data_IF_712753430363
#
_entry.id   IF_712753430363
#
_cell.length_a   1.000
_cell.length_b   1.000
_cell.length_c   1.000
_cell.angle_alpha   90.00
_cell.angle_beta   90.00
_cell.angle_gamma   90.00
#
_symmetry.space_group_name_H-M   'P 1'
#
loop_
_entity.id
_entity.type
_entity.pdbx_description
1 polymer ?
#
# COMPACT_ATOMS: atom_id res chain seq x y z
N UNK A 1 -0.52 13.88 14.41
CA UNK A 1 -1.61 13.16 13.29
C UNK A 1 -2.12 14.23 12.38
N UNK A 2 -2.64 13.69 11.16
CA UNK A 2 -3.18 14.52 10.10
C UNK A 2 -3.97 14.77 10.86
N UNK A 3 -4.76 16.98 10.47
CA UNK A 3 -6.27 16.99 10.42
C UNK A 3 -6.99 16.20 9.88
N UNK A 4 -7.35 15.96 8.66
CA UNK A 4 -8.27 15.64 7.91
C UNK A 4 -8.18 13.97 7.60
N UNK A 5 -7.24 13.43 8.03
CA UNK A 5 -6.95 11.66 7.96
C UNK A 5 -6.44 10.87 9.49
N UNK A 6 -5.82 12.13 10.46
CA UNK A 6 -5.72 10.69 11.50
C UNK A 6 -4.54 10.51 11.48
N UNK A 7 -3.97 9.05 11.65
CA UNK A 7 -2.33 8.47 11.95
C UNK A 7 -2.17 8.24 11.05
N UNK A 8 -0.77 8.14 10.33
CA UNK A 8 -0.62 7.33 8.85
C UNK A 8 -0.07 6.20 9.57
N UNK A 9 -0.39 4.98 8.68
CA UNK A 9 -0.63 3.54 9.31
C UNK A 9 0.05 2.67 8.00
N UNK A 10 0.21 3.39 6.59
CA UNK A 10 1.04 2.73 5.64
C UNK A 10 2.28 3.80 5.29
N UNK A 11 3.40 3.45 4.76
CA UNK A 11 4.43 4.01 3.74
C UNK A 11 4.75 3.00 2.89
N UNK A 12 4.16 3.37 1.76
CA UNK A 12 4.66 2.52 0.45
C UNK A 12 5.82 2.97 -0.39
N UNK A 13 6.69 2.27 -0.75
CA UNK A 13 8.06 2.46 -1.06
C UNK A 13 7.98 1.52 -2.86
N UNK A 14 7.85 2.61 -3.99
CA UNK A 14 8.28 2.07 -5.30
C UNK A 14 9.30 1.57 -5.50
N UNK A 15 9.86 0.50 -5.73
CA UNK A 15 10.75 -0.43 -6.01
C UNK A 15 11.40 -0.94 -7.48
N UNK A 16 12.70 -1.08 -8.21
CA UNK A 16 13.05 -1.57 -9.35
C UNK A 16 12.79 -3.10 -9.39
N UNK A 17 13.58 -3.69 -7.59
CA UNK A 17 13.38 -5.14 -7.71
C UNK A 17 12.70 -5.48 -6.15
N UNK A 18 11.93 -5.97 -6.07
CA UNK A 18 11.11 -5.78 -4.95
C UNK A 18 11.82 -7.24 -4.05
N UNK A 19 12.40 -8.46 -4.83
CA UNK A 19 13.00 -8.90 -4.02
C UNK A 19 14.17 -8.63 -3.46
N UNK A 20 15.38 -7.79 -4.23
CA UNK A 20 16.82 -7.50 -3.24
C UNK A 20 15.75 -6.21 -2.28
N UNK A 21 14.97 -5.56 -2.72
CA UNK A 21 14.26 -4.42 -1.42
C UNK A 21 14.11 -5.54 -0.18
N UNK A 22 13.43 -6.52 -0.60
CA UNK A 22 12.94 -7.10 0.93
C UNK A 22 14.34 -7.77 1.97
N UNK A 23 15.06 -8.08 0.90
CA UNK A 23 16.26 -8.53 1.21
C UNK A 23 17.17 -7.55 1.76
N UNK A 24 17.33 -6.39 1.31
CA UNK A 24 18.05 -5.27 2.19
C UNK A 24 17.19 -4.79 3.79
N UNK A 25 16.18 -4.62 3.52
CA UNK A 25 15.13 -4.26 4.40
C UNK A 25 15.05 -4.86 5.57
N UNK A 26 15.43 -6.24 5.60
CA UNK A 26 15.35 -7.57 6.53
C UNK A 26 16.36 -7.65 6.90
N UNK A 27 17.42 -7.67 6.13
CA UNK A 27 18.95 -8.15 6.59
C UNK A 27 19.69 -7.31 7.01
N UNK A 28 19.72 -5.72 6.18
CA UNK A 28 19.88 -4.70 6.27
C UNK A 28 19.83 -4.05 7.95
N UNK A 29 18.51 -3.86 7.46
CA UNK A 29 17.58 -2.37 8.16
C UNK A 29 17.24 -3.34 9.38
N UNK A 30 17.16 -5.00 9.51
CA UNK A 30 16.42 -5.16 10.32
C UNK A 30 14.88 -5.62 10.50
N UNK A 31 13.78 -4.93 9.29
CA UNK A 31 12.80 -4.98 9.24
C UNK A 31 11.60 -6.28 8.55
N UNK A 32 11.35 -6.38 9.20
CA UNK A 32 10.04 -8.31 8.44
C UNK A 32 9.43 -8.30 9.93
N UNK A 33 9.06 -9.94 9.73
CA UNK A 33 8.92 -10.26 8.62
C UNK A 33 8.09 -10.00 7.22
N UNK A 34 8.54 -9.77 5.79
CA UNK A 34 7.42 -9.27 4.56
C UNK A 34 6.98 -10.80 4.52
N UNK A 35 5.56 -10.18 3.97
CA UNK A 35 4.63 -11.21 3.46
C UNK A 35 4.42 -10.68 1.79
N UNK A 36 4.59 -11.78 1.63
CA UNK A 36 4.79 -11.57 -0.14
C UNK A 36 4.07 -11.78 -1.00
N UNK A 37 3.33 -10.96 -1.85
CA UNK A 37 2.78 -11.50 -2.87
C UNK A 37 3.14 -10.99 -4.49
N UNK A 38 3.26 -11.95 -5.07
CA UNK A 38 3.73 -11.60 -6.51
C UNK A 38 2.88 -11.12 -7.62
N UNK A 39 1.45 -11.01 -7.39
CA UNK A 39 0.45 -10.41 -8.07
C UNK A 39 -0.18 -10.06 -7.13
N UNK A 40 -1.00 -8.55 -6.62
CA UNK A 40 -1.87 -8.32 -6.36
C UNK A 40 -3.29 -8.20 -7.20
N UNK A 41 -4.43 -8.99 -6.60
CA UNK A 41 -5.77 -9.31 -7.25
C UNK A 41 -6.70 -8.15 -7.23
N UNK A 42 -6.24 -6.75 -7.60
CA UNK A 42 -6.77 -5.65 -8.07
C UNK A 42 -7.67 -5.56 -9.08
N UNK A 43 -9.08 -5.38 -8.48
CA UNK A 43 -10.60 -5.08 -9.47
C UNK A 43 -10.80 -4.14 -9.63
N UNK A 44 -11.50 -3.74 -10.67
CA UNK A 44 -12.05 -2.57 -10.51
C UNK A 44 -11.18 -0.78 -10.29
N UNK A 45 -10.07 -1.31 -11.29
CA UNK A 45 -8.99 -0.58 -11.53
C UNK A 45 -9.46 0.61 -12.04
N UNK A 46 -8.71 1.94 -11.87
CA UNK A 46 -8.69 3.03 -12.85
C UNK A 46 -7.92 3.94 -11.83
N UNK A 47 -7.27 4.68 -13.41
CA UNK A 47 -6.61 5.53 -13.55
C UNK A 47 -6.52 6.96 -14.59
N UNK A 48 -6.79 8.21 -13.54
CA UNK A 48 -7.38 9.40 -13.97
C UNK A 48 -8.79 8.89 -15.01
N UNK A 49 -9.58 8.15 -14.94
CA UNK A 49 -11.34 8.04 -14.85
C UNK A 49 -10.76 6.79 -16.26
N UNK A 50 -9.64 6.44 -16.52
CA UNK A 50 -9.72 5.23 -17.23
C UNK A 50 -9.21 3.78 -16.61
N UNK A 51 -9.94 2.73 -17.04
CA UNK A 51 -9.69 1.25 -16.68
C UNK A 51 -8.49 0.47 -17.55
N UNK A 52 -7.91 0.10 -16.44
CA UNK A 52 -6.53 -0.47 -16.74
C UNK A 52 -6.20 -1.86 -16.07
N UNK A 53 -5.68 -2.80 -16.30
CA UNK A 53 -5.13 -3.93 -15.86
C UNK A 53 -3.83 -4.00 -14.95
N UNK A 54 -3.13 -3.11 -13.90
CA UNK A 54 -1.71 -3.45 -13.22
C UNK A 54 -1.57 -4.33 -13.24
N UNK A 55 -0.30 -4.74 -13.42
CA UNK A 55 0.34 -6.08 -12.44
C UNK A 55 1.39 -4.95 -11.40
N UNK A 56 0.95 -5.88 -10.27
CA UNK A 56 1.81 -5.53 -9.24
C UNK A 56 2.28 -6.20 -8.29
N UNK A 57 3.64 -6.31 -8.00
CA UNK A 57 3.72 -7.39 -6.88
C UNK A 57 4.11 -6.57 -5.60
N UNK A 58 3.45 -6.70 -4.10
CA UNK A 58 3.59 -6.11 -3.01
C UNK A 58 4.31 -6.87 -2.15
N UNK A 59 4.90 -6.42 -1.41
CA UNK A 59 5.87 -7.10 0.04
C UNK A 59 5.00 -6.31 1.24
N UNK A 60 4.42 -6.84 2.57
CA UNK A 60 4.02 -5.99 3.26
C UNK A 60 5.02 -6.39 4.91
N UNK A 61 5.46 -5.63 5.66
CA UNK A 61 5.82 -6.09 6.82
C UNK A 61 5.50 -4.46 7.76
N UNK A 62 5.53 -4.83 9.28
CA UNK A 62 5.32 -3.59 10.14
C UNK A 62 6.58 -3.40 10.88
N UNK A 63 7.05 -2.34 11.30
CA UNK A 63 8.14 -1.67 12.17
C UNK A 63 7.45 -0.58 12.96
N UNK A 64 6.47 -1.77 14.17
CA UNK A 64 5.78 -1.15 15.16
C UNK A 64 4.87 -0.79 14.74
N UNK A 65 4.04 0.29 14.80
CA UNK A 65 2.85 0.81 14.53
C UNK A 65 2.46 1.24 12.94
N UNK A 66 3.48 1.19 12.33
CA UNK A 66 3.85 1.78 10.99
C UNK A 66 3.94 0.36 10.07
N UNK A 67 2.91 0.19 8.85
CA UNK A 67 3.48 -0.58 7.81
C UNK A 67 4.41 -0.21 6.85
N UNK A 68 5.51 -0.48 6.45
CA UNK A 68 5.64 -0.87 5.23
C UNK A 68 5.13 -1.43 3.79
N UNK A 69 5.08 -1.17 3.14
CA UNK A 69 4.68 -1.51 1.41
C UNK A 69 5.69 -1.46 0.67
N UNK A 70 6.48 -2.76 0.28
CA UNK A 70 7.16 -2.30 -1.21
C UNK A 70 6.45 -2.89 -2.05
N UNK A 71 6.15 -2.09 -3.73
CA UNK A 71 5.31 -2.03 -4.47
C UNK A 71 6.66 -2.11 -5.82
N UNK A 72 6.36 -3.02 -6.69
CA UNK A 72 7.10 -3.10 -7.81
C UNK A 72 5.71 -3.13 -9.05
N UNK A 73 6.17 -2.36 -9.75
CA UNK A 73 5.08 -2.42 -11.62
C UNK A 73 5.81 -3.61 -12.11
N UNK A 74 5.41 -4.12 -12.69
CA UNK A 74 5.38 -5.43 -13.29
C UNK A 74 5.29 -5.83 -14.89
N UNK A 75 4.79 -4.82 -14.80
CA UNK A 75 3.95 -3.87 -16.26
C UNK A 75 3.49 -2.61 -16.67
N UNK A 76 3.71 -2.01 -17.89
CA UNK A 76 3.86 -0.79 -18.11
C UNK A 76 2.27 0.15 -17.78
N UNK A 77 1.41 -0.67 -16.99
CA UNK A 77 -0.16 -0.08 -17.01
C UNK A 77 -0.12 1.81 -16.27
N UNK A 78 -1.01 2.34 -16.70
CA UNK A 78 -0.91 3.51 -16.13
C UNK A 78 -1.28 3.52 -14.51
N UNK A 79 -0.45 3.97 -14.07
CA UNK A 79 -0.58 4.15 -12.33
C UNK A 79 0.12 4.97 -11.93
N UNK A 80 0.25 5.63 -10.71
CA UNK A 80 0.99 7.08 -10.24
C UNK A 80 2.32 6.22 -9.69
N UNK A 81 2.54 4.91 -9.55
CA UNK A 81 3.46 4.27 -9.13
C UNK A 81 4.65 4.12 -10.62
N UNK A 82 3.53 4.09 -11.86
CA UNK A 82 4.84 3.78 -13.20
C UNK A 82 5.13 5.53 -13.21
N UNK A 83 4.00 6.68 -13.05
CA UNK A 83 4.43 8.05 -13.30
C UNK A 83 5.63 8.39 -12.58
N UNK A 84 5.47 8.17 -10.89
CA UNK A 84 6.90 7.95 -9.86
C UNK A 84 7.93 7.95 -10.44
N UNK A 85 8.26 6.64 -11.05
CA UNK A 85 9.30 6.02 -11.70
C UNK A 85 9.82 7.07 -12.97
N UNK A 86 8.61 6.98 -13.60
CA UNK A 86 8.86 7.54 -15.22
C UNK A 86 9.56 9.14 -15.02
N UNK A 87 9.27 9.66 -13.16
CA UNK A 87 9.61 10.89 -13.18
C UNK A 87 11.12 10.63 -12.42
N UNK A 88 12.00 9.52 -12.34
CA UNK A 88 13.09 9.41 -11.73
C UNK A 88 13.37 9.32 -10.48
N UNK A 89 12.35 8.80 -9.91
CA UNK A 89 11.74 8.87 -8.38
C UNK A 89 11.91 7.16 -8.02
N UNK A 90 12.39 7.32 -7.00
CA UNK A 90 12.33 5.55 -6.33
C UNK A 90 11.86 5.87 -4.76
N UNK A 91 11.75 5.01 -3.69
CA UNK A 91 11.16 5.12 -2.02
C UNK A 91 10.18 5.65 -1.82
N UNK A 92 10.11 6.08 -1.15
CA UNK A 92 8.60 6.27 -0.44
C UNK A 92 7.53 7.19 -1.88
N UNK A 93 6.68 6.55 -2.16
CA UNK A 93 6.29 7.42 -2.84
C UNK A 93 4.84 7.91 -2.41
N UNK A 94 3.97 6.90 -1.34
CA UNK A 94 2.84 7.74 -0.65
C UNK A 94 2.72 7.48 0.63
N UNK A 95 2.00 8.09 1.20
CA UNK A 95 1.53 6.96 3.02
C UNK A 95 0.12 7.12 2.88
N UNK A 96 -0.33 6.11 3.73
CA UNK A 96 -1.69 5.31 4.29
C UNK A 96 -2.13 5.87 4.96
N UNK A 97 -3.57 6.00 4.97
CA UNK A 97 -4.31 6.05 6.15
C UNK A 97 -5.49 4.92 5.80
N UNK A 98 -6.15 4.42 7.40
CA UNK A 98 -6.63 3.68 6.94
C UNK A 98 -8.16 4.24 7.49
N UNK A 99 -9.31 3.28 6.72
CA UNK A 99 -10.64 3.55 7.07
C UNK A 99 -11.57 2.70 7.25
N UNK A 100 -12.45 2.74 7.99
CA UNK A 100 -13.67 1.85 8.37
C UNK A 100 -15.16 2.30 7.60
N UNK A 101 -14.93 3.31 7.21
CA UNK A 101 -16.44 4.51 6.35
C UNK A 101 -16.14 5.05 5.18
N UNK A 102 -15.34 4.32 4.55
CA UNK A 102 -15.03 4.33 3.16
C UNK A 102 -15.74 5.61 2.50
N UNK A 103 -16.94 5.25 2.54
CA UNK A 103 -18.04 6.05 1.35
C UNK A 103 -18.15 7.59 1.79
N UNK A 104 -18.37 7.57 3.42
CA UNK A 104 -18.42 8.90 3.89
C UNK A 104 -17.34 9.72 3.74
N UNK A 105 -16.40 9.26 4.37
CA UNK A 105 -14.62 10.13 4.23
C UNK A 105 -14.41 10.06 3.02
N UNK A 106 -14.57 9.61 1.95
CA UNK A 106 -13.81 9.79 0.85
C UNK A 106 -14.73 11.11 0.29
N UNK A 107 -16.30 10.94 0.56
CA UNK A 107 -17.15 12.09 0.25
C UNK A 107 -16.70 13.45 0.97
N UNK A 108 -15.88 13.36 2.10
CA UNK A 108 -15.75 14.41 3.03
C UNK A 108 -14.34 15.00 2.47
N UNK A 109 -13.71 14.23 1.78
CA UNK A 109 -12.38 14.72 1.51
C UNK A 109 -12.45 15.13 0.06
N UNK A 110 -13.31 14.72 -1.10
CA UNK A 110 -13.18 15.65 -1.83
C UNK A 110 -13.99 17.01 -1.51
N UNK A 111 -14.94 17.05 -0.46
CA UNK A 111 -15.51 18.07 -0.52
C UNK A 111 -14.17 19.39 -0.03
N UNK A 112 -13.79 18.29 0.69
CA UNK A 112 -12.30 19.76 1.04
C UNK A 112 -10.92 19.89 -0.17
N UNK A 113 -11.54 19.35 -0.94
CA UNK A 113 -10.58 19.62 -2.18
C UNK A 113 -9.97 18.68 -2.54
N UNK A 114 -9.42 17.39 -2.15
CA UNK A 114 -9.00 16.26 -2.32
C UNK A 114 -9.10 15.52 -3.80
N UNK A 115 -8.56 15.66 -4.64
CA UNK A 115 -9.02 15.41 -6.08
C UNK A 115 -8.49 13.34 -6.37
N UNK A 116 -9.17 12.39 -6.27
CA UNK A 116 -8.79 10.93 -6.65
C UNK A 116 -8.27 10.69 -8.21
N UNK A 117 -7.59 10.28 -8.03
CA UNK A 117 -6.36 10.02 -9.43
C UNK A 117 -6.25 8.22 -9.59
N UNK A 118 -6.06 7.93 -8.78
CA UNK A 118 -6.14 6.05 -9.07
C UNK A 118 -7.06 5.60 -7.63
N UNK A 119 -7.73 4.51 -8.03
CA UNK A 119 -8.41 3.36 -7.34
C UNK A 119 -9.00 2.15 -7.85
N UNK A 120 -8.87 1.48 -6.40
CA UNK A 120 -9.21 0.14 -7.31
C UNK A 120 -9.76 -0.64 -5.75
N UNK A 121 -9.79 -1.89 -5.63
CA UNK A 121 -10.43 -2.88 -4.68
C UNK A 121 -9.21 -4.27 -4.55
N UNK A 122 -8.92 -4.95 -3.57
CA UNK A 122 -8.26 -5.60 -3.01
C UNK A 122 -9.11 -6.39 -2.23
N UNK A 123 -9.92 -7.29 -2.49
CA UNK A 123 -10.97 -8.17 -1.29
C UNK A 123 -12.35 -7.19 -1.06
N UNK A 124 -12.71 -8.44 -0.64
CA UNK A 124 -14.47 -7.51 0.05
C UNK A 124 -14.33 -6.36 1.15
N UNK A 125 -14.85 -5.32 1.15
CA UNK A 125 -14.19 -3.75 1.63
C UNK A 125 -13.05 -3.57 1.72
N UNK A 126 -12.72 -4.06 0.94
CA UNK A 126 -11.26 -3.77 0.41
C UNK A 126 -10.29 -2.42 -0.56
N UNK A 127 -11.08 -1.21 -0.56
CA UNK A 127 -11.44 -0.32 -1.81
C UNK A 127 -10.19 0.57 -1.35
N UNK A 128 -9.34 1.29 -1.94
CA UNK A 128 -8.49 2.08 -2.13
C UNK A 128 -8.42 3.55 -2.79
N UNK A 129 -8.41 4.72 -2.58
CA UNK A 129 -8.03 5.75 -3.48
C UNK A 129 -7.45 6.17 -3.29
N UNK A 130 -6.03 6.79 -4.52
CA UNK A 130 -5.42 8.11 -4.27
C UNK A 130 -5.25 9.25 -4.45
N UNK A 131 -5.04 10.30 -3.86
CA UNK A 131 -5.12 12.22 -4.66
C UNK A 131 -3.93 12.60 -5.06
N UNK A 132 -4.42 13.37 -5.87
CA UNK A 132 -3.50 14.27 -6.08
C UNK A 132 -2.35 15.20 -5.48
N UNK A 133 -1.76 14.92 -4.66
CA UNK A 133 -1.08 15.35 -3.42
C UNK A 133 0.36 15.64 -3.14
N UNK A 134 0.88 15.23 -4.80
CA UNK A 134 2.30 14.75 -4.95
C UNK A 134 3.21 16.43 -5.22
N UNK A 135 4.12 16.65 -3.87
CA UNK A 135 4.46 17.72 -4.21
C UNK A 135 6.05 17.43 -4.14
N UNK A 136 6.33 16.37 -3.32
CA UNK A 136 7.79 15.92 -3.18
C UNK A 136 7.47 14.20 -2.91
N UNK A 137 8.66 13.43 -3.12
CA UNK A 137 8.30 11.94 -2.94
C UNK A 137 7.73 11.70 -1.47
N UNK A 138 6.65 11.03 -1.88
CA UNK A 138 6.08 10.70 0.47
C UNK A 138 5.12 11.72 0.41
N UNK A 139 4.26 12.24 -0.01
CA UNK A 139 3.51 13.25 0.00
C UNK A 139 2.32 12.77 -0.59
N UNK A 140 2.13 11.76 -1.89
CA UNK A 140 0.89 11.15 -2.24
C UNK A 140 -0.12 10.24 -0.76
N UNK A 141 -1.28 10.79 -0.50
CA UNK A 141 -1.73 10.09 0.09
C UNK A 141 -3.17 9.44 -0.56
N UNK A 142 -2.81 8.09 0.19
CA UNK A 142 -3.74 6.81 0.15
C UNK A 142 -4.66 6.46 1.09
N UNK A 143 -5.63 6.45 1.04
CA UNK A 143 -7.24 6.35 1.65
C UNK A 143 -7.48 4.74 1.60
N UNK A 144 -7.34 3.96 2.78
CA UNK A 144 -7.87 2.19 2.42
C UNK A 144 -8.27 2.11 3.23
N UNK A 145 -9.38 1.19 2.69
CA UNK A 145 -10.84 0.79 3.26
C UNK A 145 -10.16 -0.96 4.59
N UNK A 146 -10.47 -1.02 5.20
CA UNK A 146 -9.74 -2.23 6.21
C UNK A 146 -11.17 -2.61 6.96
N UNK A 147 -12.16 -2.28 6.49
CA UNK A 147 -13.48 -2.84 7.09
C UNK A 147 -14.05 -4.14 6.90
N UNK A 148 -13.04 -5.07 6.16
CA UNK A 148 -13.22 -6.26 5.49
C UNK A 148 -11.74 -7.26 5.91
N UNK A 149 -11.71 -8.49 5.21
CA UNK A 149 -10.40 -9.51 4.96
C UNK A 149 -9.02 -8.62 5.13
N UNK A 150 -9.07 -7.42 4.44
CA UNK A 150 -8.29 -7.11 4.44
C UNK A 150 -7.25 -6.40 5.81
N UNK A 151 -8.27 -5.86 6.44
CA UNK A 151 -7.99 -5.08 7.96
C UNK A 151 -7.56 -6.17 8.63
N UNK A 152 -7.63 -7.45 8.83
CA UNK A 152 -7.97 -8.70 9.89
C UNK A 152 -6.19 -9.01 9.07
N UNK A 153 -6.05 -9.42 7.99
CA UNK A 153 -4.54 -9.83 7.80
C UNK A 153 -3.74 -8.72 7.94
N UNK A 154 -3.52 -7.60 7.79
CA UNK A 154 -3.02 -6.02 8.37
C UNK A 154 -2.40 -6.29 9.71
N UNK A 155 -3.46 -6.52 10.72
CA UNK A 155 -3.31 -6.93 12.17
C UNK A 155 -2.54 -8.44 12.43
N UNK A 156 -2.50 -9.05 11.28
CA UNK A 156 -1.98 -10.36 11.31
C UNK A 156 -0.65 -9.78 10.86
N UNK A 157 -0.63 -9.77 10.43
CA UNK A 157 1.14 -9.09 9.52
C UNK A 157 2.07 -8.45 10.43
N UNK A 158 1.15 -6.94 11.15
CA UNK A 158 1.77 -6.68 12.84
C UNK A 158 1.94 -7.51 13.85
N UNK A 159 0.83 -8.22 13.82
CA UNK A 159 1.27 -9.07 14.90
C UNK A 159 2.34 -10.37 15.18
N UNK A 160 3.08 -10.43 13.62
CA UNK A 160 3.92 -11.30 13.07
C UNK A 160 5.42 -10.98 13.50
N UNK A 161 5.30 -9.35 13.25
CA UNK A 161 6.46 -8.52 13.20
C UNK A 161 6.48 -8.42 14.97
N UNK A 162 6.06 -8.47 15.89
CA UNK A 162 6.01 -8.31 17.27
C UNK A 162 7.45 -8.91 17.99
N UNK A 163 7.67 -9.81 17.82
CA UNK A 163 8.20 -11.15 17.98
C UNK A 163 9.42 -11.21 17.12
N UNK A 164 9.44 -10.53 16.39
CA UNK A 164 10.44 -11.56 14.83
C UNK A 164 11.90 -11.44 15.17
N UNK A 165 13.05 -12.47 14.50
CA UNK A 165 14.24 -12.51 15.55
C UNK A 165 15.22 -12.63 14.41
N UNK A 166 14.42 -12.20 13.09
CA UNK A 166 15.24 -11.75 11.60
C UNK A 166 14.79 -13.42 10.90
N UNK A 167 14.77 -14.46 11.23
CA UNK A 167 14.53 -15.62 10.79
C UNK A 167 13.29 -15.68 9.77
N UNK A 168 13.19 -16.81 8.56
CA UNK A 168 11.96 -16.28 7.90
C UNK A 168 11.75 -15.00 7.08
N UNK A 169 12.70 -14.35 6.61
CA UNK A 169 12.12 -13.07 6.39
C UNK A 169 11.37 -12.66 5.55
N UNK A 170 10.90 -13.44 4.72
CA UNK A 170 9.87 -13.90 3.56
C UNK A 170 8.81 -14.92 3.75
N UNK A 171 7.77 -14.72 3.94
CA UNK A 171 6.82 -15.39 4.07
C UNK A 171 5.69 -15.40 3.06
N UNK A 172 4.77 -16.21 2.81
CA UNK A 172 3.62 -16.68 2.41
C UNK A 172 2.76 -15.69 2.20
N UNK A 173 1.98 -14.81 1.37
CA UNK A 173 1.37 -13.80 1.45
C UNK A 173 -0.52 -14.47 2.10
N UNK A 174 -1.10 -14.03 3.59
CA UNK A 174 -2.22 -14.93 3.58
C UNK A 174 -3.26 -15.01 2.59
N UNK A 175 -4.29 -15.72 2.87
CA UNK A 175 -5.28 -16.16 1.48
C UNK A 175 -6.61 -15.17 2.18
N UNK A 176 -7.17 -14.25 1.86
CA UNK A 176 -7.38 -13.15 2.51
C UNK A 176 -8.95 -13.68 2.71
N UNK A 177 -9.43 -15.25 2.14
CA UNK A 177 -10.51 -15.76 2.33
C UNK A 177 -10.69 -16.37 3.19
N UNK A 178 -9.64 -16.88 3.78
CA UNK A 178 -8.98 -17.95 5.40
C UNK A 178 -8.88 -17.05 6.63
N UNK A 179 -8.75 -15.85 6.42
CA UNK A 179 -8.16 -14.25 7.32
C UNK A 179 -9.42 -13.37 8.04
#
# INVERSE_FOLDING_TARGET
MSRFFGEIRQAGYVVDDIEAAMDHWSRVLGVGPFFYKERVPIENYQYRGTSHTPHNSVALANSGPLQIELIQTRNDAPSMYRDFKQAGHRGLQHVAYWTQEYDADLARLIAEGFEPVMSGEVGERGRFVYFDTEFHPGTVIELSEVAGPKGRMFDMIRTASESWDGRDPVRPFPDLATV
#
